data_IF_009669741670
#
_entry.id   IF_009669741670
#
_cell.length_a   1.000
_cell.length_b   1.000
_cell.length_c   1.000
_cell.angle_alpha   90.00
_cell.angle_beta   90.00
_cell.angle_gamma   90.00
#
_symmetry.space_group_name_H-M   'P 1'
#
loop_
_entity.id
_entity.type
_entity.pdbx_description
1 polymer ?
#
# COMPACT_ATOMS: atom_id res chain seq x y z
N UNK A 1 14.96 -19.60 -86.39
CA UNK A 1 13.94 -18.86 -85.73
C UNK A 1 13.87 -18.70 -84.29
N UNK A 2 13.76 -17.61 -83.75
CA UNK A 2 14.62 -17.08 -81.85
C UNK A 2 13.30 -18.13 -81.36
N UNK A 3 14.35 -18.48 -80.28
CA UNK A 3 13.74 -18.91 -78.89
C UNK A 3 14.80 -17.97 -77.79
N UNK A 4 14.40 -17.11 -77.29
CA UNK A 4 14.77 -16.59 -76.26
C UNK A 4 14.76 -18.06 -74.99
N UNK A 5 16.31 -17.72 -73.30
CA UNK A 5 15.79 -18.18 -72.68
C UNK A 5 15.79 -17.17 -71.31
N UNK A 6 14.81 -17.90 -71.08
CA UNK A 6 14.54 -16.57 -69.40
C UNK A 6 15.43 -16.89 -68.41
N UNK A 7 15.82 -16.25 -68.07
CA UNK A 7 16.92 -15.63 -67.03
C UNK A 7 15.77 -15.44 -66.07
N UNK A 8 15.86 -16.16 -64.79
CA UNK A 8 15.31 -16.23 -63.60
C UNK A 8 15.86 -14.87 -62.94
N UNK A 9 15.29 -14.20 -62.06
CA UNK A 9 16.06 -13.40 -61.47
C UNK A 9 15.75 -13.26 -59.97
N UNK A 10 16.83 -13.82 -59.21
CA UNK A 10 17.05 -14.13 -57.88
C UNK A 10 17.48 -12.93 -57.32
N UNK A 11 16.36 -12.21 -56.57
CA UNK A 11 16.37 -10.93 -55.71
C UNK A 11 16.43 -11.90 -54.24
N UNK A 12 17.54 -11.51 -53.67
CA UNK A 12 18.48 -11.58 -52.37
C UNK A 12 17.23 -10.65 -51.74
N UNK A 13 16.62 -10.27 -50.39
CA UNK A 13 16.48 -9.53 -50.04
C UNK A 13 17.33 -9.79 -48.60
N UNK A 14 18.82 -8.68 -48.50
CA UNK A 14 19.26 -8.68 -47.30
C UNK A 14 18.55 -7.72 -46.23
N UNK A 15 17.91 -8.14 -45.06
CA UNK A 15 17.14 -7.43 -44.10
C UNK A 15 18.56 -7.21 -42.98
N UNK A 16 18.96 -5.60 -43.36
CA UNK A 16 19.84 -5.41 -41.92
C UNK A 16 18.93 -4.76 -41.09
N UNK A 17 18.89 -5.88 -39.61
CA UNK A 17 18.23 -5.91 -38.25
C UNK A 17 19.15 -4.24 -37.86
N UNK A 18 19.10 -3.65 -37.66
CA UNK A 18 19.79 -2.26 -36.73
C UNK A 18 19.08 -2.89 -35.79
N UNK A 19 19.66 -3.04 -34.77
CA UNK A 19 19.76 -3.63 -32.77
C UNK A 19 19.98 -2.00 -32.96
N UNK A 20 18.54 -1.19 -32.34
CA UNK A 20 18.96 -0.05 -31.18
C UNK A 20 18.96 -0.58 -30.20
N UNK A 21 20.06 -0.56 -29.53
CA UNK A 21 20.69 -1.02 -28.18
C UNK A 21 19.83 0.17 -27.20
N UNK A 22 18.89 0.12 -26.70
CA UNK A 22 18.14 0.80 -25.40
C UNK A 22 19.38 1.94 -24.67
N UNK A 23 19.58 2.89 -24.81
CA UNK A 23 20.34 4.10 -23.88
C UNK A 23 19.85 3.23 -22.31
N UNK A 24 20.76 2.81 -21.45
CA UNK A 24 20.79 2.77 -19.98
C UNK A 24 20.20 3.88 -19.45
N UNK A 25 18.94 3.50 -19.08
CA UNK A 25 18.11 4.67 -18.17
C UNK A 25 19.00 4.72 -17.52
N UNK A 26 19.08 6.71 -17.05
CA UNK A 26 19.57 7.62 -16.47
C UNK A 26 19.92 7.10 -15.25
N UNK A 27 20.75 6.93 -14.32
CA UNK A 27 20.98 6.15 -12.86
C UNK A 27 20.01 6.75 -12.21
N UNK A 28 19.64 6.05 -11.05
CA UNK A 28 18.58 6.80 -10.00
C UNK A 28 19.29 7.93 -9.23
N UNK A 29 19.05 9.08 -9.52
CA UNK A 29 19.56 9.96 -8.67
C UNK A 29 20.07 8.92 -7.36
N UNK A 30 20.99 9.37 -6.08
CA UNK A 30 21.15 8.59 -5.06
C UNK A 30 20.00 9.69 -4.15
N UNK A 31 19.58 9.10 -3.52
CA UNK A 31 18.45 9.81 -2.23
C UNK A 31 19.03 10.62 -2.05
N UNK A 32 17.75 11.99 -1.66
CA UNK A 32 18.50 12.93 -1.01
C UNK A 32 18.01 13.22 -0.17
N UNK A 33 18.70 12.56 0.64
CA UNK A 33 18.48 13.38 2.54
C UNK A 33 18.31 14.17 2.51
N UNK A 34 16.84 14.56 3.60
CA UNK A 34 16.43 16.58 3.30
C UNK A 34 16.89 16.78 4.60
N UNK A 35 18.38 16.35 5.11
CA UNK A 35 19.18 16.87 6.03
C UNK A 35 20.41 16.52 5.79
N UNK A 36 21.35 17.49 5.36
CA UNK A 36 23.03 16.84 4.86
C UNK A 36 23.98 17.55 5.47
N UNK A 37 24.70 17.12 6.80
CA UNK A 37 26.27 18.19 6.99
C UNK A 37 27.31 17.54 6.95
N UNK A 38 27.98 18.70 5.94
CA UNK A 38 29.56 18.80 5.85
C UNK A 38 30.03 19.19 6.77
N UNK A 39 31.37 18.44 7.08
CA UNK A 39 32.21 19.17 7.89
C UNK A 39 33.67 19.34 7.10
N UNK A 40 34.24 20.83 7.61
CA UNK A 40 35.36 21.49 7.79
C UNK A 40 36.35 20.76 8.21
N UNK A 41 37.78 21.11 7.56
CA UNK A 41 38.84 20.81 8.82
C UNK A 41 39.05 21.38 9.54
N UNK A 42 40.10 21.00 10.50
CA UNK A 42 40.98 22.24 11.71
C UNK A 42 42.00 22.76 10.97
N UNK A 43 41.42 23.99 11.70
CA UNK A 43 42.75 25.24 11.08
C UNK A 43 43.05 25.99 12.09
N UNK A 44 44.38 25.82 11.98
CA UNK A 44 44.95 26.67 12.95
C UNK A 44 44.62 28.70 12.65
N UNK A 45 44.28 29.33 13.85
CA UNK A 45 44.04 30.83 13.87
C UNK A 45 45.06 31.47 13.99
N UNK A 46 46.00 32.39 13.14
CA UNK A 46 47.11 32.71 13.32
C UNK A 46 46.66 34.08 14.05
N UNK A 47 47.96 34.67 15.11
CA UNK A 47 48.07 35.57 15.89
C UNK A 47 47.87 37.06 14.87
N UNK A 48 47.10 38.10 15.75
CA UNK A 48 47.44 39.83 15.14
C UNK A 48 49.21 40.36 15.93
N UNK A 49 49.59 40.12 15.02
CA UNK A 49 50.94 40.89 16.13
C UNK A 49 51.41 42.41 15.53
N UNK A 50 50.33 43.14 14.93
CA UNK A 50 50.72 44.24 14.26
C UNK A 50 50.09 45.46 15.31
N UNK A 51 49.49 45.29 16.04
CA UNK A 51 48.19 46.03 16.39
C UNK A 51 47.71 46.88 16.06
N UNK A 52 46.09 47.63 15.74
CA UNK A 52 45.51 49.44 15.81
C UNK A 52 45.20 49.09 13.69
N UNK A 53 44.31 48.65 12.91
CA UNK A 53 44.51 47.23 13.12
C UNK A 53 44.38 46.92 11.37
N UNK A 54 44.88 45.76 11.65
CA UNK A 54 44.66 44.41 10.45
C UNK A 54 44.84 43.51 11.21
N UNK A 55 43.61 42.85 11.88
CA UNK A 55 43.43 41.38 11.85
C UNK A 55 43.97 40.40 11.05
N UNK A 56 44.49 39.56 11.59
CA UNK A 56 44.86 38.37 10.65
C UNK A 56 43.82 37.84 10.72
N UNK A 57 43.37 37.17 9.30
CA UNK A 57 41.95 36.42 8.44
C UNK A 57 42.87 35.27 8.14
N UNK A 58 42.14 34.32 8.93
CA UNK A 58 42.25 32.65 8.46
C UNK A 58 41.10 32.25 8.19
N UNK A 59 41.20 31.59 7.01
CA UNK A 59 40.33 30.84 6.03
C UNK A 59 40.34 29.61 6.34
N UNK A 60 38.78 28.52 6.49
CA UNK A 60 39.27 27.23 6.73
C UNK A 60 38.10 27.05 5.28
N UNK A 61 38.43 25.90 4.39
CA UNK A 61 37.39 25.73 3.18
C UNK A 61 36.67 24.53 3.57
N UNK A 62 35.72 23.95 3.02
CA UNK A 62 34.69 23.69 2.64
C UNK A 62 34.09 23.50 1.02
N UNK A 63 34.14 22.17 0.90
CA UNK A 63 33.32 21.67 -0.65
C UNK A 63 31.65 21.20 -0.23
N UNK A 64 31.00 21.70 -0.61
CA UNK A 64 29.56 21.38 -0.60
C UNK A 64 29.33 20.76 -2.01
N UNK A 65 28.89 19.46 -2.41
CA UNK A 65 28.54 18.93 -3.70
C UNK A 65 27.22 19.62 -4.24
N UNK A 66 27.13 20.11 -5.68
CA UNK A 66 25.84 20.88 -5.72
C UNK A 66 24.40 19.31 -5.76
N UNK A 67 23.50 19.83 -4.99
CA UNK A 67 22.37 18.86 -5.09
C UNK A 67 21.29 19.23 -5.53
N UNK A 68 20.50 18.45 -6.24
CA UNK A 68 19.50 18.76 -7.32
C UNK A 68 18.56 19.45 -5.58
N UNK A 69 18.14 20.61 -5.25
CA UNK A 69 17.18 20.74 -3.78
C UNK A 69 16.91 22.39 -3.52
N UNK A 70 16.07 22.58 -3.56
CA UNK A 70 15.55 23.85 -3.00
C UNK A 70 16.49 23.85 -1.63
N UNK A 71 17.10 24.63 -1.12
CA UNK A 71 17.71 24.75 0.27
C UNK A 71 16.46 25.75 0.99
N UNK A 72 16.41 24.76 2.49
CA UNK A 72 14.91 25.59 3.16
C UNK A 72 15.24 26.38 4.34
N UNK A 73 16.92 25.54 4.85
CA UNK A 73 17.68 25.82 6.01
C UNK A 73 18.73 25.80 5.78
N UNK A 74 20.30 26.32 6.52
CA UNK A 74 21.39 25.98 7.14
C UNK A 74 21.39 26.43 8.06
N UNK A 75 22.20 25.96 8.91
CA UNK A 75 22.70 25.58 9.87
C UNK A 75 24.44 25.49 10.38
N UNK A 76 25.25 26.62 10.99
CA UNK A 76 26.63 26.72 11.08
C UNK A 76 27.06 26.40 12.55
N UNK A 77 27.76 24.74 12.89
CA UNK A 77 28.30 24.75 14.03
C UNK A 77 30.07 24.98 13.80
N UNK A 78 30.22 25.63 14.84
CA UNK A 78 31.94 26.04 14.78
C UNK A 78 32.41 25.99 16.60
N UNK A 79 33.64 25.41 16.19
CA UNK A 79 34.27 25.22 17.94
C UNK A 79 35.54 25.77 17.95
N UNK A 80 35.55 26.45 18.21
CA UNK A 80 37.29 27.30 18.02
C UNK A 80 37.65 26.94 19.92
N UNK A 81 39.11 27.12 19.50
CA UNK A 81 39.72 26.50 20.94
C UNK A 81 40.65 28.33 20.78
N UNK A 82 40.41 29.36 21.70
CA UNK A 82 41.63 30.56 21.65
C UNK A 82 41.42 30.99 22.95
N UNK A 83 42.42 31.90 23.68
CA UNK A 83 42.84 32.24 25.01
C UNK A 83 41.60 33.24 25.45
N UNK A 84 41.28 33.66 24.05
CA UNK A 84 39.94 35.23 24.92
C UNK A 84 39.27 35.26 23.57
N UNK A 85 38.38 34.80 23.72
CA UNK A 85 36.99 34.78 22.61
C UNK A 85 36.69 36.13 21.70
N UNK A 86 36.60 36.71 22.75
CA UNK A 86 35.86 38.67 22.41
C UNK A 86 37.15 39.30 21.51
N UNK A 87 38.30 38.71 21.39
CA UNK A 87 39.08 38.56 20.05
C UNK A 87 38.80 38.47 18.49
N UNK A 88 37.92 37.70 18.46
CA UNK A 88 37.31 37.13 17.50
C UNK A 88 36.34 37.17 16.75
N UNK A 89 35.93 37.26 15.35
CA UNK A 89 34.95 37.00 14.38
C UNK A 89 34.92 36.10 13.67
N UNK A 90 34.01 35.50 13.56
CA UNK A 90 33.41 33.98 12.41
C UNK A 90 32.85 34.93 11.34
N UNK A 91 33.03 34.86 10.19
CA UNK A 91 32.56 34.92 9.38
C UNK A 91 32.12 34.07 8.16
N UNK A 92 31.23 33.96 7.82
CA UNK A 92 30.99 32.48 6.68
C UNK A 92 31.01 33.45 5.44
N UNK A 93 31.41 32.85 4.19
CA UNK A 93 31.17 33.04 2.71
C UNK A 93 30.87 31.97 1.80
N UNK A 94 30.21 32.20 0.60
CA UNK A 94 29.62 31.34 -0.32
C UNK A 94 30.49 31.51 -1.18
N UNK A 95 30.69 30.91 -2.57
CA UNK A 95 31.22 31.50 -3.57
C UNK A 95 30.39 32.38 -4.32
N UNK A 96 29.45 32.74 -4.62
CA UNK A 96 28.38 33.26 -4.82
C UNK A 96 27.95 34.14 -4.01
N UNK A 97 28.44 34.61 -2.49
CA UNK A 97 27.19 35.20 -1.59
C UNK A 97 28.73 35.87 -0.82
N UNK A 98 28.99 37.24 -0.66
CA UNK A 98 30.03 37.87 0.06
C UNK A 98 29.21 38.36 1.56
N UNK A 99 29.58 37.30 2.47
CA UNK A 99 29.06 36.62 4.09
C UNK A 99 27.58 36.38 4.25
N UNK A 100 27.84 34.90 4.73
CA UNK A 100 26.41 34.59 5.10
C UNK A 100 26.41 34.56 6.62
N UNK A 101 27.32 34.38 7.52
CA UNK A 101 27.12 34.42 9.04
C UNK A 101 28.37 35.79 9.10
N UNK A 102 28.03 36.42 9.92
CA UNK A 102 28.88 37.17 10.97
C UNK A 102 28.79 37.09 12.51
N UNK A 103 29.62 37.07 13.00
CA UNK A 103 29.46 36.87 14.47
C UNK A 103 30.67 37.39 15.39
N UNK A 104 30.60 38.45 16.24
CA UNK A 104 31.87 38.69 17.19
C UNK A 104 31.30 38.37 18.25
N UNK A 105 32.61 37.67 19.29
CA UNK A 105 32.36 36.53 20.33
C UNK A 105 32.32 37.48 21.59
N UNK A 106 31.52 37.08 22.49
CA UNK A 106 31.16 38.02 23.55
C UNK A 106 32.18 37.74 24.72
N UNK A 107 32.75 36.50 24.64
CA UNK A 107 33.17 35.65 25.62
C UNK A 107 34.41 36.20 26.31
N UNK A 108 34.82 36.37 27.06
CA UNK A 108 36.36 36.65 27.83
C UNK A 108 37.21 35.33 27.68
N UNK A 109 38.19 35.28 27.80
CA UNK A 109 39.25 34.15 28.31
C UNK A 109 39.48 33.21 27.22
N UNK A 110 39.64 31.38 28.10
CA UNK A 110 40.02 30.23 26.98
C UNK A 110 38.32 30.03 27.32
N UNK A 111 38.11 29.58 25.72
CA UNK A 111 36.88 28.96 25.28
C UNK A 111 37.27 27.55 24.52
N UNK A 112 36.36 26.68 25.11
CA UNK A 112 36.57 25.53 23.48
C UNK A 112 34.65 25.13 23.76
N UNK A 113 33.93 25.66 22.75
CA UNK A 113 32.67 25.55 23.05
C UNK A 113 31.97 25.14 21.21
N UNK A 114 31.73 23.66 21.11
CA UNK A 114 30.50 24.12 19.84
C UNK A 114 29.60 25.17 20.03
N UNK A 115 29.19 26.12 18.95
CA UNK A 115 28.07 27.21 19.03
C UNK A 115 27.48 26.40 17.78
N UNK A 116 26.32 26.23 17.85
CA UNK A 116 25.39 26.31 16.40
C UNK A 116 25.17 28.22 16.31
N UNK A 117 24.97 27.79 14.73
CA UNK A 117 24.33 29.55 14.37
C UNK A 117 23.34 29.12 13.25
N UNK A 118 22.07 29.46 13.76
CA UNK A 118 20.88 29.12 13.33
C UNK A 118 19.60 30.25 13.64
N UNK A 119 19.16 30.55 12.57
CA UNK A 119 18.22 32.43 12.39
C UNK A 119 16.56 32.01 13.10
N UNK A 120 16.67 30.42 13.65
CA UNK A 120 15.37 30.04 13.83
C UNK A 120 15.50 29.90 15.39
N UNK A 121 16.63 29.44 15.92
CA UNK A 121 16.89 29.58 17.25
C UNK A 121 16.57 30.59 18.29
N UNK A 122 16.35 30.29 19.25
CA UNK A 122 15.47 31.28 19.98
C UNK A 122 16.59 32.55 20.83
N UNK A 123 17.56 31.77 21.45
CA UNK A 123 18.36 32.35 22.15
C UNK A 123 19.29 33.28 21.22
N UNK A 124 19.59 34.18 22.14
CA UNK A 124 20.97 35.45 21.39
C UNK A 124 21.93 35.13 22.22
N UNK A 125 23.10 34.78 21.33
CA UNK A 125 24.29 34.89 21.94
C UNK A 125 25.09 36.07 22.63
N UNK A 126 25.33 35.81 23.94
CA UNK A 126 26.32 37.03 24.98
C UNK A 126 27.31 35.70 25.83
N UNK A 127 28.26 37.03 26.54
CA UNK A 127 29.15 37.01 27.42
C UNK A 127 29.26 35.92 28.31
N UNK A 128 27.98 35.31 28.17
CA UNK A 128 28.03 33.60 29.17
C UNK A 128 27.44 32.70 28.96
N UNK A 129 27.33 32.77 27.81
CA UNK A 129 26.72 31.84 27.16
C UNK A 129 26.96 30.56 26.84
N UNK A 130 26.50 29.29 27.28
CA UNK A 130 26.60 28.08 26.85
C UNK A 130 27.25 27.34 25.61
N UNK A 131 27.20 26.35 25.35
CA UNK A 131 27.19 25.51 24.21
C UNK A 131 26.14 25.43 23.61
N UNK A 132 25.27 25.81 22.41
CA UNK A 132 24.15 25.84 21.92
C UNK A 132 24.19 26.56 21.18
N UNK A 133 22.59 26.56 20.48
CA UNK A 133 22.40 27.29 18.97
C UNK A 133 21.92 28.67 19.32
N UNK A 134 22.03 29.86 18.70
CA UNK A 134 21.87 30.88 18.71
C UNK A 134 22.12 31.50 17.36
N UNK A 135 20.97 32.82 17.87
CA UNK A 135 20.78 33.84 15.96
C UNK A 135 22.54 34.73 16.18
N UNK A 136 22.26 34.25 14.38
CA UNK A 136 24.00 34.78 13.94
C UNK A 136 23.01 36.28 13.59
N UNK A 137 23.71 37.52 13.67
CA UNK A 137 23.95 38.62 12.99
C UNK A 137 23.54 39.07 11.70
N UNK A 138 23.63 38.20 11.00
CA UNK A 138 22.48 38.34 9.82
C UNK A 138 21.89 36.64 9.67
N UNK A 139 20.74 36.92 9.08
CA UNK A 139 19.90 35.61 8.97
C UNK A 139 20.81 34.50 8.02
N UNK A 140 20.59 33.04 8.09
CA UNK A 140 21.39 32.44 7.14
C UNK A 140 20.37 32.29 6.13
N UNK A 141 18.62 32.02 6.21
CA UNK A 141 17.41 32.52 5.46
C UNK A 141 17.87 33.57 4.21
N UNK A 142 18.97 34.21 4.08
CA UNK A 142 19.02 35.07 3.02
C UNK A 142 19.23 34.29 1.82
N UNK A 143 19.64 32.71 2.15
CA UNK A 143 20.01 31.43 1.00
C UNK A 143 18.97 30.97 0.76
N UNK A 144 17.51 31.02 1.35
CA UNK A 144 16.52 29.61 0.85
C UNK A 144 16.30 30.14 -0.55
N UNK A 145 15.88 28.78 -1.45
CA UNK A 145 15.54 28.74 -2.67
C UNK A 145 16.51 28.88 -3.36
N UNK A 146 17.49 28.59 -3.52
CA UNK A 146 19.06 28.98 -3.97
C UNK A 146 19.71 27.30 -4.22
N UNK A 147 20.07 27.15 -5.47
CA UNK A 147 21.26 26.35 -5.11
C UNK A 147 22.71 26.65 -4.06
N UNK A 148 22.99 26.05 -3.25
CA UNK A 148 24.13 26.59 -1.96
C UNK A 148 25.17 25.60 -2.54
N UNK A 149 25.64 24.50 -3.20
CA UNK A 149 26.63 24.14 -3.63
C UNK A 149 27.87 24.77 -3.95
N UNK A 150 28.91 24.49 -3.81
CA UNK A 150 30.17 25.05 -3.78
C UNK A 150 31.31 25.25 -2.39
N UNK A 151 32.05 26.08 -3.04
CA UNK A 151 33.09 26.35 -1.94
C UNK A 151 32.33 27.33 -0.83
N UNK A 152 32.47 26.62 0.17
CA UNK A 152 32.06 27.53 1.55
C UNK A 152 33.45 27.65 2.14
N UNK A 153 33.55 28.87 2.52
CA UNK A 153 34.57 29.70 3.13
C UNK A 153 34.45 30.38 4.84
N UNK A 154 35.04 29.48 5.94
CA UNK A 154 34.57 30.00 7.46
C UNK A 154 35.85 30.80 7.13
N UNK A 155 35.68 31.91 8.18
CA UNK A 155 36.86 33.77 7.96
C UNK A 155 36.69 33.65 9.42
N UNK A 156 37.97 33.27 10.27
CA UNK A 156 38.19 33.65 11.58
C UNK A 156 38.91 35.27 11.44
N UNK A 157 38.11 36.07 11.35
CA UNK A 157 39.44 37.54 12.31
C UNK A 157 39.70 37.50 13.31
N UNK A 158 41.07 37.58 13.75
CA UNK A 158 41.74 37.54 15.18
C UNK A 158 42.39 38.92 15.16
N UNK A 159 42.20 39.70 16.26
CA UNK A 159 42.79 41.04 16.63
C UNK A 159 43.75 40.91 17.79
N UNK A 160 43.93 39.88 17.93
CA UNK A 160 44.92 39.39 19.15
C UNK A 160 45.99 38.98 18.68
N UNK A 161 46.74 39.38 19.86
CA UNK A 161 48.21 38.61 20.00
C UNK A 161 48.68 36.94 20.18
N UNK A 162 47.07 36.12 20.35
CA UNK A 162 47.42 35.19 20.45
C UNK A 162 46.67 34.44 19.79
N UNK A 163 47.52 33.43 19.75
CA UNK A 163 47.08 32.35 18.32
C UNK A 163 45.85 31.25 18.92
N UNK A 164 45.32 30.88 17.87
CA UNK A 164 44.40 29.97 18.27
C UNK A 164 44.09 28.66 17.42
N UNK A 165 42.76 27.77 17.27
CA UNK A 165 42.61 26.42 16.62
C UNK A 165 40.82 26.59 16.67
N UNK A 166 40.54 26.39 15.53
CA UNK A 166 39.53 26.00 14.68
C UNK A 166 39.59 24.31 14.89
N UNK A 167 38.83 23.81 15.77
CA UNK A 167 38.83 22.78 16.23
C UNK A 167 37.88 21.65 14.89
N UNK A 168 36.54 22.08 14.76
CA UNK A 168 35.88 21.59 14.33
C UNK A 168 34.60 22.82 13.60
N UNK A 169 34.33 22.57 12.71
CA UNK A 169 33.18 23.57 11.92
C UNK A 169 32.61 22.64 10.82
N UNK A 170 30.93 22.94 10.84
CA UNK A 170 30.08 22.11 9.79
C UNK A 170 29.50 22.92 9.11
N UNK A 171 28.58 22.69 8.37
CA UNK A 171 27.32 23.19 7.72
C UNK A 171 26.17 21.87 7.50
N UNK A 172 25.29 22.50 8.05
CA UNK A 172 23.97 21.24 7.94
C UNK A 172 23.06 22.05 6.60
N UNK A 173 22.33 21.38 5.97
CA UNK A 173 21.93 22.17 4.99
C UNK A 173 20.23 21.28 4.75
N UNK A 174 19.05 21.92 4.98
CA UNK A 174 18.42 20.98 4.77
C UNK A 174 17.67 22.02 3.16
N UNK A 175 16.64 20.42 2.98
CA UNK A 175 16.09 20.72 1.44
C UNK A 175 14.93 20.43 1.53
N UNK A 176 13.71 21.74 0.64
CA UNK A 176 12.69 21.43 0.77
C UNK A 176 11.72 20.43 0.37
N UNK A 177 12.42 19.61 -0.93
CA UNK A 177 12.50 18.57 -2.12
C UNK A 177 13.67 17.35 -1.81
N UNK A 178 13.42 16.57 -0.93
CA UNK A 178 13.98 15.16 -0.84
C UNK A 178 13.07 13.91 -0.49
N UNK A 179 13.82 12.77 -1.04
CA UNK A 179 13.10 11.67 -1.16
C UNK A 179 14.39 10.94 -0.56
N UNK A 180 14.01 10.08 0.66
CA UNK A 180 15.01 10.14 1.65
C UNK A 180 15.17 8.55 1.47
N UNK A 181 14.09 7.62 0.90
CA UNK A 181 14.17 6.44 1.02
C UNK A 181 14.72 5.87 -0.51
N UNK A 182 14.43 6.81 -1.31
CA UNK A 182 15.20 7.01 -3.21
C UNK A 182 14.01 6.15 -3.67
N UNK A 183 12.56 6.15 -3.06
CA UNK A 183 11.81 5.14 -4.01
C UNK A 183 10.79 6.01 -5.43
N UNK A 184 11.76 7.76 -5.71
CA UNK A 184 11.13 8.11 -6.28
C UNK A 184 10.01 9.25 -6.28
N UNK A 185 9.51 9.15 -5.00
CA UNK A 185 8.01 10.35 -4.34
C UNK A 185 8.83 11.18 -3.20
N UNK A 186 8.26 11.81 -3.47
CA UNK A 186 8.94 13.00 -2.66
C UNK A 186 7.99 13.06 -0.88
N UNK A 187 9.33 13.30 0.26
CA UNK A 187 9.06 12.95 1.43
C UNK A 187 7.61 13.47 1.86
N UNK A 188 7.29 15.15 1.41
CA UNK A 188 6.02 15.21 1.48
C UNK A 188 4.87 15.21 1.52
N UNK A 189 5.12 14.34 0.36
CA UNK A 189 3.77 13.37 -0.70
C UNK A 189 3.70 12.51 -0.36
N UNK A 190 4.63 11.78 0.03
CA UNK A 190 5.17 10.09 0.47
C UNK A 190 3.85 9.44 1.40
N UNK A 191 3.74 8.40 1.44
CA UNK A 191 2.75 7.67 2.29
C UNK A 191 3.86 6.77 3.31
N UNK A 192 4.36 6.79 2.80
CA UNK A 192 5.70 5.98 3.57
C UNK A 192 7.08 6.40 3.76
N UNK A 193 7.74 7.44 4.12
CA UNK A 193 8.77 8.42 4.22
C UNK A 193 10.09 7.15 4.82
N UNK A 194 9.72 6.16 5.58
CA UNK A 194 10.79 5.11 5.91
C UNK A 194 11.38 4.30 4.89
N UNK A 195 9.92 3.67 3.62
CA UNK A 195 9.84 2.27 3.58
C UNK A 195 9.63 2.71 2.09
N UNK A 196 10.45 2.53 1.07
CA UNK A 196 10.26 2.76 -0.34
C UNK A 196 8.66 1.34 -1.03
N UNK A 197 8.28 2.73 -1.81
CA UNK A 197 6.75 2.39 -2.10
C UNK A 197 6.68 3.23 -3.64
N UNK A 198 7.02 3.05 -4.16
CA UNK A 198 6.75 3.86 -5.55
C UNK A 198 5.48 3.64 -6.22
N UNK A 199 4.40 3.18 -5.80
CA UNK A 199 3.06 2.71 -6.15
C UNK A 199 2.41 3.30 -5.36
N UNK A 200 2.82 4.22 -3.91
CA UNK A 200 1.73 4.70 -2.93
C UNK A 200 0.56 4.16 -2.49
N UNK A 201 0.50 2.84 -2.64
CA UNK A 201 -0.42 1.70 -2.54
C UNK A 201 -0.98 2.19 -1.03
N UNK A 202 -2.29 2.14 -1.02
CA UNK A 202 -3.21 2.30 0.65
C UNK A 202 -4.09 1.90 0.36
N UNK A 203 -4.44 0.79 1.02
CA UNK A 203 -5.92 0.38 0.47
C UNK A 203 -6.89 0.58 0.97
N UNK A 204 -6.91 1.25 2.88
CA UNK A 204 -7.85 1.39 3.34
C UNK A 204 -8.06 3.14 3.39
N UNK A 205 -7.19 3.99 2.84
CA UNK A 205 -7.06 5.22 2.47
C UNK A 205 -6.92 5.89 3.84
N UNK A 206 -6.32 5.78 4.77
CA UNK A 206 -5.78 5.88 5.98
C UNK A 206 -4.79 7.23 6.08
N UNK A 207 -3.84 6.90 4.88
CA UNK A 207 -3.06 8.00 4.53
C UNK A 207 -1.44 7.55 4.92
N UNK A 208 -1.44 6.34 5.08
CA UNK A 208 -0.21 5.34 5.72
C UNK A 208 -0.06 4.41 4.75
N UNK A 209 0.86 4.03 3.75
CA UNK A 209 1.14 3.55 2.56
C UNK A 209 1.16 1.79 3.41
N UNK A 210 0.70 1.17 2.21
CA UNK A 210 0.74 -0.34 2.16
C UNK A 210 2.17 -1.23 3.03
N UNK A 211 2.94 -0.29 2.08
CA UNK A 211 4.56 -0.66 2.78
C UNK A 211 4.97 -0.65 4.66
N UNK A 212 4.55 0.50 5.00
CA UNK A 212 4.57 0.84 5.93
C UNK A 212 3.62 1.19 7.44
N UNK A 213 2.45 0.43 6.43
CA UNK A 213 1.39 0.33 7.91
C UNK A 213 1.34 -1.06 8.28
N UNK A 214 0.76 -1.10 9.56
CA UNK A 214 0.91 -2.34 10.39
C UNK A 214 -0.36 -3.49 10.08
N UNK A 215 -1.61 -2.18 9.56
CA UNK A 215 -3.13 -3.06 9.24
C UNK A 215 -3.58 -2.72 8.43
N UNK A 216 -3.23 -2.61 6.46
CA UNK A 216 -3.07 -2.20 5.72
C UNK A 216 -4.54 -2.41 4.84
N UNK A 217 -5.55 -2.86 5.55
CA UNK A 217 -6.98 -3.18 4.68
C UNK A 217 -7.68 -2.58 6.26
N UNK A 218 -7.42 -1.35 6.72
CA UNK A 218 -8.08 -1.38 8.09
C UNK A 218 -9.08 -1.93 8.74
N UNK A 219 -9.09 -3.12 9.06
CA UNK A 219 -10.12 -4.06 9.43
C UNK A 219 -10.31 -4.37 10.54
N UNK A 220 -8.77 -3.56 11.53
CA UNK A 220 -8.47 -3.84 13.09
C UNK A 220 -7.92 -4.65 13.85
N UNK A 221 -7.44 -6.45 12.66
CA UNK A 221 -7.23 -7.45 12.97
C UNK A 221 -5.48 -7.33 12.18
N UNK A 222 -4.45 -7.14 12.85
CA UNK A 222 -3.04 -7.23 11.97
C UNK A 222 -2.01 -8.79 11.91
N UNK A 223 -1.16 -8.56 11.44
CA UNK A 223 -0.04 -9.53 11.44
C UNK A 223 -0.30 -10.89 10.91
N UNK A 224 -0.01 -12.00 11.56
CA UNK A 224 -0.36 -12.96 11.65
C UNK A 224 -1.99 -13.97 12.50
N UNK A 225 -2.60 -12.72 12.80
CA UNK A 225 -3.83 -13.22 13.11
C UNK A 225 -4.79 -12.65 12.33
N UNK A 226 -4.61 -12.35 11.18
CA UNK A 226 -5.05 -11.63 9.46
C UNK A 226 -4.93 -12.57 8.94
N UNK A 227 -6.29 -13.36 8.53
CA UNK A 227 -5.86 -14.38 6.99
C UNK A 227 -6.74 -13.74 5.98
N UNK A 228 -6.77 -12.26 5.62
CA UNK A 228 -6.80 -11.59 4.60
C UNK A 228 -5.67 -10.64 4.65
N UNK A 229 -4.63 -10.28 4.72
CA UNK A 229 -3.60 -9.23 5.29
C UNK A 229 -4.09 -7.89 4.41
N UNK A 230 -5.21 -8.19 2.93
CA UNK A 230 -5.47 -7.09 1.89
C UNK A 230 -6.98 -6.48 1.79
N UNK A 231 -7.48 -7.23 2.20
CA UNK A 231 -8.94 -7.17 2.08
C UNK A 231 -10.12 -7.45 3.85
N UNK A 232 -10.44 -6.33 3.98
CA UNK A 232 -11.16 -6.22 5.25
C UNK A 232 -12.14 -7.16 5.75
N UNK A 233 -12.07 -7.91 6.48
CA UNK A 233 -12.83 -9.04 7.19
C UNK A 233 -12.75 -9.20 8.86
N UNK A 234 -13.09 -8.40 9.47
CA UNK A 234 -13.27 -8.23 10.94
C UNK A 234 -13.50 -9.44 11.38
N UNK A 235 -14.60 -10.13 10.96
CA UNK A 235 -14.87 -11.39 11.61
C UNK A 235 -14.03 -12.82 11.18
N UNK A 236 -12.63 -12.84 10.43
CA UNK A 236 -11.55 -13.51 10.38
C UNK A 236 -12.43 -14.61 9.91
N UNK A 237 -13.76 -14.81 9.62
CA UNK A 237 -14.28 -16.15 8.82
C UNK A 237 -13.63 -16.59 7.79
N UNK A 238 -13.43 -18.24 7.62
CA UNK A 238 -12.81 -19.27 7.04
C UNK A 238 -13.26 -20.79 7.27
N UNK A 239 -13.95 -20.79 5.71
CA UNK A 239 -15.16 -22.24 6.04
C UNK A 239 -14.67 -23.30 5.73
N UNK A 240 -13.54 -23.34 4.87
CA UNK A 240 -12.57 -24.71 4.98
C UNK A 240 -11.64 -25.01 5.53
N UNK A 241 -11.31 -23.64 6.46
CA UNK A 241 -10.09 -23.69 7.27
C UNK A 241 -8.63 -23.82 6.79
N UNK A 242 -8.72 -23.69 5.93
CA UNK A 242 -7.26 -22.97 5.33
C UNK A 242 -6.51 -21.93 5.52
N UNK A 243 -5.28 -21.87 4.61
CA UNK A 243 -4.72 -20.59 5.05
C UNK A 243 -5.61 -19.12 4.86
N UNK A 244 -6.50 -18.89 3.92
CA UNK A 244 -7.14 -17.65 3.73
C UNK A 244 -8.09 -17.65 4.23
N UNK A 245 -8.78 -16.34 4.30
CA UNK A 245 -10.16 -16.06 5.13
C UNK A 245 -11.17 -16.22 3.73
N UNK A 246 -12.23 -16.29 3.94
CA UNK A 246 -13.83 -16.13 2.94
C UNK A 246 -13.71 -14.78 2.38
N UNK A 247 -12.84 -13.78 2.65
CA UNK A 247 -12.80 -12.05 1.73
C UNK A 247 -11.73 -12.63 0.97
N UNK A 248 -10.60 -13.40 0.64
CA UNK A 248 -9.58 -13.09 0.46
C UNK A 248 -9.31 -14.50 -0.35
N UNK A 249 -10.17 -15.77 -0.37
CA UNK A 249 -10.21 -16.74 -0.89
C UNK A 249 -11.50 -17.14 -2.12
N UNK A 250 -10.84 -17.62 -3.16
CA UNK A 250 -11.31 -17.95 -4.26
C UNK A 250 -12.38 -19.31 -4.26
N UNK A 251 -12.27 -20.00 -3.17
CA UNK A 251 -12.74 -21.38 -3.19
C UNK A 251 -13.02 -21.58 -1.86
N UNK A 252 -13.94 -20.72 -1.02
CA UNK A 252 -14.13 -20.50 0.83
C UNK A 252 -14.38 -21.77 1.33
N UNK A 253 -14.63 -23.01 0.27
CA UNK A 253 -15.59 -24.64 1.16
C UNK A 253 -14.22 -25.81 0.41
N UNK A 254 -13.56 -25.42 -0.40
CA UNK A 254 -12.31 -26.25 -0.92
C UNK A 254 -12.70 -27.56 -1.81
N UNK A 255 -14.43 -27.40 -2.30
CA UNK A 255 -14.83 -28.32 -3.34
C UNK A 255 -14.40 -28.36 -4.38
N UNK A 256 -13.54 -27.84 -5.31
CA UNK A 256 -13.05 -27.84 -6.27
C UNK A 256 -13.90 -26.45 -7.67
N UNK A 257 -14.70 -25.63 -6.41
CA UNK A 257 -15.47 -24.54 -7.48
C UNK A 257 -15.22 -23.04 -6.90
N UNK A 258 -14.22 -22.17 -8.10
CA UNK A 258 -14.16 -21.39 -7.24
C UNK A 258 -15.91 -20.62 -6.74
N UNK A 259 -15.72 -19.81 -5.80
CA UNK A 259 -17.03 -19.03 -5.56
C UNK A 259 -17.64 -17.96 -6.03
N UNK A 260 -17.40 -17.64 -7.64
CA UNK A 260 -17.91 -16.80 -8.65
C UNK A 260 -18.55 -17.66 -9.39
N UNK A 261 -18.37 -19.08 -9.34
CA UNK A 261 -19.42 -20.44 -10.02
C UNK A 261 -19.99 -21.53 -9.05
N UNK A 262 -19.79 -21.13 -7.81
CA UNK A 262 -20.39 -21.74 -6.56
C UNK A 262 -21.52 -21.44 -5.97
N UNK A 263 -22.33 -22.24 -6.25
CA UNK A 263 -24.30 -22.20 -5.74
C UNK A 263 -24.52 -22.17 -3.96
N UNK A 264 -23.29 -22.71 -3.43
CA UNK A 264 -23.30 -23.10 -2.07
C UNK A 264 -21.89 -22.35 -1.53
N UNK A 265 -21.09 -21.28 -1.76
CA UNK A 265 -19.66 -20.59 -1.72
C UNK A 265 -19.10 -21.51 -0.06
N UNK A 266 -20.52 -21.89 1.25
CA UNK A 266 -19.93 -22.04 2.36
C UNK A 266 -20.18 -23.38 2.54
N UNK A 267 -20.53 -23.81 1.84
CA UNK A 267 -20.95 -25.62 2.49
C UNK A 267 -20.34 -26.41 1.08
N UNK A 268 -19.33 -27.31 1.03
CA UNK A 268 -18.69 -27.70 0.71
C UNK A 268 -19.52 -29.03 -0.16
N UNK A 269 -19.62 -29.26 -1.52
CA UNK A 269 -20.25 -30.34 -1.98
C UNK A 269 -19.83 -30.20 -3.94
N UNK A 270 -19.90 -31.66 -3.70
CA UNK A 270 -19.17 -31.87 -5.23
C UNK A 270 -20.57 -32.32 -6.39
N UNK A 271 -21.28 -31.70 -6.15
CA UNK A 271 -22.33 -31.21 -7.23
C UNK A 271 -21.84 -30.40 -8.26
N UNK A 272 -22.58 -30.33 -9.64
CA UNK A 272 -22.67 -29.40 -10.67
C UNK A 272 -22.80 -28.23 -9.96
N UNK A 273 -23.57 -27.95 -8.57
CA UNK A 273 -24.37 -26.69 -8.20
C UNK A 273 -23.18 -26.00 -7.54
N UNK A 274 -22.24 -26.36 -6.92
CA UNK A 274 -21.32 -26.02 -5.86
C UNK A 274 -22.61 -26.45 -4.19
N UNK A 275 -23.79 -27.04 -4.29
CA UNK A 275 -24.45 -27.11 -3.58
C UNK A 275 -24.84 -28.54 -2.85
N UNK A 276 -24.96 -28.60 -1.87
CA UNK A 276 -25.76 -30.17 -0.80
C UNK A 276 -26.17 -30.98 -1.88
N UNK A 277 -25.99 -31.97 -2.38
CA UNK A 277 -27.35 -32.95 -2.98
C UNK A 277 -28.17 -33.51 -1.99
N UNK A 278 -29.17 -32.72 -1.62
CA UNK A 278 -30.40 -33.01 -0.50
C UNK A 278 -31.36 -34.32 -1.35
N UNK A 279 -31.72 -35.15 0.06
CA UNK A 279 -33.44 -36.57 -0.28
C UNK A 279 -34.26 -35.60 -0.44
N UNK A 280 -35.11 -35.56 -0.99
CA UNK A 280 -36.48 -35.37 -1.28
C UNK A 280 -37.82 -36.54 -1.16
N UNK A 281 -38.48 -36.30 -0.02
CA UNK A 281 -39.62 -37.69 0.15
C UNK A 281 -40.70 -37.39 -0.35
N UNK A 282 -41.51 -37.60 -1.16
CA UNK A 282 -43.31 -37.12 -1.16
C UNK A 282 -43.72 -38.59 -0.79
N UNK A 283 -45.03 -38.24 -0.09
CA UNK A 283 -46.08 -39.07 0.44
C UNK A 283 -47.47 -38.80 -0.21
N UNK A 284 -48.16 -39.66 -0.50
CA UNK A 284 -49.78 -39.15 -1.19
C UNK A 284 -50.40 -40.36 -0.73
N UNK A 285 -51.62 -39.66 -0.14
CA UNK A 285 -52.66 -41.05 0.32
C UNK A 285 -54.01 -40.00 0.73
N UNK A 286 -55.36 -40.86 0.67
CA UNK A 286 -56.15 -40.07 -0.06
C UNK A 286 -57.34 -40.26 1.39
N UNK A 287 -57.64 -39.21 1.71
CA UNK A 287 -58.69 -38.42 2.90
C UNK A 287 -59.99 -38.02 2.09
N UNK A 288 -60.99 -39.17 2.91
CA UNK A 288 -62.74 -38.82 1.76
C UNK A 288 -62.13 -38.27 0.62
N UNK A 289 -62.58 -37.22 0.13
CA UNK A 289 -62.95 -36.51 -1.34
C UNK A 289 -61.65 -35.95 -1.37
N UNK A 290 -60.68 -36.03 -1.14
CA UNK A 290 -58.85 -34.76 -0.96
C UNK A 290 -57.94 -36.12 -1.45
N UNK A 291 -56.96 -35.45 -2.25
CA UNK A 291 -55.67 -36.24 -2.20
C UNK A 291 -55.17 -35.40 -1.63
N UNK A 292 -53.96 -36.27 -0.03
CA UNK A 292 -53.15 -35.03 0.33
C UNK A 292 -52.02 -35.89 0.28
N UNK A 293 -51.15 -35.08 -0.07
CA UNK A 293 -49.74 -34.95 -0.03
C UNK A 293 -49.01 -34.24 1.06
N UNK A 294 -47.64 -35.26 1.35
CA UNK A 294 -46.51 -33.73 2.25
C UNK A 294 -44.94 -34.42 1.31
N UNK A 295 -45.01 -33.30 0.96
CA UNK A 295 -42.76 -33.42 0.64
C UNK A 295 -41.87 -32.93 2.31
N UNK A 296 -41.27 -33.76 2.31
CA UNK A 296 -40.15 -33.72 3.25
C UNK A 296 -38.76 -33.53 3.05
N UNK A 297 -38.08 -32.94 3.42
CA UNK A 297 -36.13 -32.76 2.86
C UNK A 297 -35.73 -32.29 4.53
N UNK A 298 -34.54 -32.21 4.27
CA UNK A 298 -33.55 -31.60 5.56
C UNK A 298 -33.28 -30.36 5.34
N UNK A 299 -33.52 -29.99 3.92
CA UNK A 299 -33.33 -28.50 3.86
C UNK A 299 -34.81 -27.67 3.48
N UNK A 300 -35.18 -26.60 4.12
CA UNK A 300 -37.15 -26.25 3.93
C UNK A 300 -36.46 -25.58 2.79
N UNK A 301 -35.98 -25.07 2.05
CA UNK A 301 -36.57 -24.61 0.94
C UNK A 301 -36.68 -25.89 -0.14
N UNK A 302 -36.25 -27.02 -0.01
CA UNK A 302 -36.58 -28.06 -0.57
C UNK A 302 -37.89 -28.83 -0.04
N UNK A 303 -38.63 -28.20 0.27
CA UNK A 303 -40.12 -28.50 0.99
C UNK A 303 -41.31 -27.37 0.83
N UNK A 304 -40.63 -25.98 0.65
CA UNK A 304 -41.31 -24.96 0.40
C UNK A 304 -41.64 -24.75 -0.75
N UNK A 305 -42.31 -24.23 -1.22
CA UNK A 305 -43.41 -24.03 -2.45
C UNK A 305 -42.69 -25.10 -3.46
N UNK A 306 -42.63 -26.03 -3.28
CA UNK A 306 -42.58 -27.35 -4.35
C UNK A 306 -43.70 -27.84 -5.25
N UNK A 307 -43.43 -28.47 -6.51
CA UNK A 307 -44.44 -28.42 -7.63
C UNK A 307 -44.14 -29.98 -7.46
N UNK A 308 -45.51 -30.54 -6.85
CA UNK A 308 -45.80 -31.71 -6.93
C UNK A 308 -46.74 -32.02 -8.13
N UNK A 309 -46.22 -32.49 -8.93
CA UNK A 309 -47.06 -33.24 -10.18
C UNK A 309 -47.83 -34.60 -10.04
N UNK A 310 -49.27 -34.18 -9.75
CA UNK A 310 -50.31 -35.49 -9.92
C UNK A 310 -50.30 -36.00 -11.27
N UNK A 311 -50.50 -37.63 -11.26
CA UNK A 311 -50.50 -38.14 -12.60
C UNK A 311 -51.21 -39.71 -12.23
N UNK A 312 -51.67 -39.82 -13.50
CA UNK A 312 -52.50 -41.04 -13.00
C UNK A 312 -51.89 -42.46 -14.08
N UNK A 313 -51.39 -43.09 -13.31
CA UNK A 313 -50.93 -44.70 -13.86
C UNK A 313 -51.74 -45.49 -14.93
N UNK A 314 -50.92 -45.76 -16.23
CA UNK A 314 -51.97 -46.10 -16.97
C UNK A 314 -50.97 -47.55 -17.40
N UNK A 315 -51.57 -48.26 -18.14
CA UNK A 315 -50.66 -49.32 -19.11
C UNK A 315 -49.31 -48.74 -19.94
N UNK A 316 -49.85 -48.06 -20.56
CA UNK A 316 -48.96 -47.11 -21.81
C UNK A 316 -48.21 -45.74 -20.81
N UNK A 317 -48.37 -44.71 -21.73
CA UNK A 317 -47.55 -43.33 -20.96
C UNK A 317 -48.68 -42.81 -19.93
N UNK A 318 -48.15 -42.81 -18.95
CA UNK A 318 -48.67 -42.13 -17.90
C UNK A 318 -49.26 -40.36 -18.41
N UNK A 319 -50.45 -40.48 -17.63
CA UNK A 319 -51.23 -39.33 -17.96
C UNK A 319 -51.17 -38.12 -16.93
N UNK A 320 -50.54 -37.13 -17.23
CA UNK A 320 -50.22 -35.49 -16.28
C UNK A 320 -51.07 -35.00 -15.98
N UNK A 321 -52.14 -35.12 -14.70
CA UNK A 321 -53.39 -34.80 -14.39
C UNK A 321 -53.23 -32.84 -13.71
N UNK A 322 -52.58 -32.80 -13.05
CA UNK A 322 -52.00 -30.97 -12.87
C UNK A 322 -50.75 -30.79 -11.67
N UNK A 323 -50.35 -29.98 -11.67
CA UNK A 323 -49.63 -29.25 -10.82
C UNK A 323 -50.05 -28.71 -9.56
N UNK A 324 -49.48 -29.23 -8.12
CA UNK A 324 -50.09 -28.51 -6.92
C UNK A 324 -48.77 -27.74 -6.43
N UNK A 325 -48.46 -26.52 -6.24
CA UNK A 325 -46.94 -26.33 -5.14
C UNK A 325 -47.63 -26.69 -3.67
N UNK A 326 -46.76 -26.87 -2.91
CA UNK A 326 -46.74 -27.51 -1.58
C UNK A 326 -46.82 -26.32 -0.42
N UNK A 327 -47.06 -25.98 0.44
CA UNK A 327 -47.12 -24.81 2.09
C UNK A 327 -45.68 -24.71 2.23
N UNK A 328 -45.05 -23.70 3.18
CA UNK A 328 -43.93 -24.00 4.15
C UNK A 328 -43.57 -25.28 4.78
N UNK A 329 -45.31 -26.02 5.17
CA UNK A 329 -45.24 -27.24 5.45
C UNK A 329 -44.67 -28.58 4.87
N UNK A 330 -44.54 -28.09 3.61
CA UNK A 330 -44.62 -29.48 2.76
C UNK A 330 -45.75 -29.77 2.04
N UNK A 331 -46.96 -29.11 2.83
CA UNK A 331 -48.07 -30.11 3.03
C UNK A 331 -48.79 -29.52 1.80
N UNK A 332 -49.79 -30.37 0.59
CA UNK A 332 -50.59 -30.00 -0.33
C UNK A 332 -51.83 -30.80 -0.44
N UNK A 333 -53.33 -30.42 -1.21
CA UNK A 333 -54.02 -31.06 -1.45
C UNK A 333 -54.71 -31.09 -2.18
N UNK A 334 -55.66 -32.05 -3.35
CA UNK A 334 -56.61 -31.42 -4.22
C UNK A 334 -57.50 -32.41 -4.06
N UNK A 335 -58.42 -32.38 -5.18
CA UNK A 335 -59.55 -32.69 -5.21
C UNK A 335 -59.39 -34.31 -6.03
N UNK A 336 -60.23 -35.47 -5.43
CA UNK A 336 -60.03 -36.35 -5.38
C UNK A 336 -60.68 -36.82 -7.32
N UNK A 337 -59.81 -37.39 -8.54
CA UNK A 337 -60.02 -37.61 -9.30
C UNK A 337 -60.81 -38.59 -9.63
N UNK A 338 -61.91 -37.91 -10.56
CA UNK A 338 -63.67 -38.36 -11.06
C UNK A 338 -62.92 -40.05 -11.59
N UNK A 339 -62.31 -40.08 -12.57
CA UNK A 339 -61.80 -41.81 -12.91
C UNK A 339 -61.32 -42.24 -12.18
N UNK A 340 -61.70 -43.43 -12.13
CA UNK A 340 -61.14 -44.74 -11.14
C UNK A 340 -59.75 -45.33 -11.32
N UNK A 341 -59.21 -45.66 -10.70
CA UNK A 341 -57.18 -45.72 -10.81
C UNK A 341 -56.26 -45.49 -10.11
N UNK A 342 -55.45 -45.69 -10.66
CA UNK A 342 -54.03 -45.35 -9.57
C UNK A 342 -53.14 -44.33 -9.42
N UNK A 343 -52.91 -43.56 -9.10
CA UNK A 343 -52.36 -42.35 -8.57
C UNK A 343 -51.52 -42.00 -7.95
N UNK A 344 -50.20 -41.25 -8.44
CA UNK A 344 -48.89 -41.62 -7.90
C UNK A 344 -48.71 -39.36 -7.91
N UNK A 345 -47.46 -38.80 -6.88
CA UNK A 345 -47.57 -37.58 -7.19
C UNK A 345 -45.77 -37.83 -7.76
N UNK A 346 -45.16 -37.06 -8.38
CA UNK A 346 -43.73 -37.00 -8.63
C UNK A 346 -43.28 -35.37 -8.28
N UNK A 347 -42.24 -35.24 -7.55
CA UNK A 347 -41.57 -33.95 -7.50
C UNK A 347 -39.97 -34.17 -8.35
N UNK A 348 -39.97 -33.04 -9.24
CA UNK A 348 -38.55 -33.11 -9.98
C UNK A 348 -37.32 -32.29 -9.31
N UNK A 349 -36.26 -33.08 -9.49
CA UNK A 349 -35.02 -32.04 -9.20
C UNK A 349 -35.52 -30.71 -9.21
N UNK A 350 -34.96 -29.71 -8.33
CA UNK A 350 -35.45 -28.17 -7.90
C UNK A 350 -34.10 -28.00 -7.43
N UNK A 351 -32.85 -26.86 -8.08
CA UNK A 351 -32.06 -26.16 -7.67
C UNK A 351 -32.69 -24.89 -6.58
N UNK A 352 -32.47 -25.08 -5.16
CA UNK A 352 -32.73 -23.94 -4.60
C UNK A 352 -31.29 -23.61 -4.23
N UNK A 353 -30.81 -21.98 -4.98
CA UNK A 353 -29.49 -21.15 -5.13
C UNK A 353 -29.37 -20.69 -3.63
N UNK A 354 -27.96 -21.63 -3.20
CA UNK A 354 -27.38 -20.74 -1.68
C UNK A 354 -27.87 -21.87 -1.09
N UNK A 355 -28.23 -22.79 -1.38
CA UNK A 355 -29.24 -23.68 -0.17
C UNK A 355 -29.10 -25.17 -0.40
N UNK A 356 -29.08 -25.89 -1.49
CA UNK A 356 -28.85 -27.41 -2.16
C UNK A 356 -29.69 -27.63 -3.48
N UNK A 357 -28.79 -28.83 -4.04
CA UNK A 357 -29.38 -29.26 -4.82
C UNK A 357 -31.35 -30.24 -4.32
N UNK A 358 -32.22 -30.05 -5.05
CA UNK A 358 -33.32 -30.55 -3.87
C UNK A 358 -33.58 -32.39 -4.76
N UNK A 359 -33.30 -33.56 -4.71
CA UNK A 359 -33.74 -34.35 -5.49
C UNK A 359 -34.90 -34.59 -6.05
N UNK A 360 -34.89 -35.37 -6.73
CA UNK A 360 -36.54 -35.97 -7.76
C UNK A 360 -37.48 -36.54 -6.73
N UNK A 361 -38.53 -36.55 -6.56
CA UNK A 361 -39.33 -38.11 -5.58
C UNK A 361 -40.63 -38.41 -6.42
N UNK A 362 -40.66 -39.41 -5.96
CA UNK A 362 -41.78 -40.53 -6.50
C UNK A 362 -42.80 -40.46 -5.15
N UNK A 363 -43.73 -40.22 -5.52
CA UNK A 363 -44.69 -41.14 -4.23
C UNK A 363 -44.88 -42.95 -4.44
N UNK A 364 -45.22 -43.62 -3.43
CA UNK A 364 -46.24 -44.48 -3.90
C UNK A 364 -48.01 -44.64 -4.47
N UNK A 365 -48.03 -45.21 -5.07
CA UNK A 365 -49.32 -45.56 -5.75
C UNK A 365 -50.50 -45.69 -5.21
N UNK A 366 -51.55 -44.66 -4.37
CA UNK A 366 -53.23 -44.61 -4.52
C UNK A 366 -54.04 -45.21 -5.19
N UNK A 367 -54.94 -45.87 -4.61
CA UNK A 367 -55.64 -46.40 -5.50
C UNK A 367 -57.18 -45.61 -5.25
N UNK A 368 -57.62 -45.34 -5.98
CA UNK A 368 -59.12 -44.29 -6.43
C UNK A 368 -60.18 -45.72 -6.94
N UNK A 369 -61.09 -45.78 -5.86
CA UNK A 369 -62.15 -46.53 -6.52
C UNK A 369 -63.16 -45.32 -6.98
N UNK A 370 -63.90 -46.16 -8.12
CA UNK A 370 -65.15 -45.42 -8.61
C UNK A 370 -66.14 -45.03 -7.22
N UNK A 371 -66.81 -44.02 -6.92
CA UNK A 371 -68.02 -44.32 -5.83
C UNK A 371 -68.89 -44.96 -6.87
#
# INVERSE_FOLDING_TARGET
MRLLPIRLALTALVAGFVSTVAAPAPAASAPVPCVRTFSGSATAVAPDAAGDPPSTTTTASLAVPAAPGVVEDVDVTVAIEHPDAFQLRVRLSHATSTTILQKRFADSGPQVRPLSWDDEAAAVYGPTSAPGSYRPDQPLSLHDGAAIGGAWRLLVDNWGPSAGRVLSWSVTISYSICDADGDGVEDHVDNCDPVANPDQADIDRDGVGDACDGDPDGDGISGPADNCPRAANPTQANSDADALGDACDADDDDDGRADADDGCRLESAATSSGCPSVATKVRLRKEKSRLVGKVRSDRAACVDEVRATLKRKKAGRDTKLLVVTTKSSGRFRTRVPKAAGRYYVVVRKRYAVGVAECGSSRSTTVRVRRR
#
